data_IF_163714407689
#
_entry.id   IF_163714407689
#
_cell.length_a   1.000
_cell.length_b   1.000
_cell.length_c   1.000
_cell.angle_alpha   90.00
_cell.angle_beta   90.00
_cell.angle_gamma   90.00
#
_symmetry.space_group_name_H-M   'P 1'
#
loop_
_entity.id
_entity.type
_entity.pdbx_description
1 polymer ?
#
# COMPACT_ATOMS: atom_id res chain seq x y z
N UNK A 1 12.71 -51.00 -16.31
CA UNK A 1 12.36 -50.23 -15.99
C UNK A 1 11.12 -49.00 -16.37
N UNK A 2 9.99 -49.11 -16.54
CA UNK A 2 8.95 -48.55 -17.49
C UNK A 2 8.69 -46.81 -16.46
N UNK A 3 9.38 -45.88 -17.61
CA UNK A 3 8.70 -44.64 -17.49
C UNK A 3 7.87 -44.44 -17.71
N UNK A 4 6.39 -44.14 -16.51
CA UNK A 4 5.06 -43.49 -16.66
C UNK A 4 4.65 -42.44 -17.66
N UNK A 5 4.45 -42.67 -18.48
CA UNK A 5 3.72 -40.85 -19.57
C UNK A 5 3.25 -40.09 -18.59
N UNK A 6 4.13 -39.26 -18.66
CA UNK A 6 3.59 -38.13 -17.81
C UNK A 6 2.45 -37.26 -19.12
N UNK A 7 1.64 -36.92 -18.15
CA UNK A 7 0.07 -36.25 -18.93
C UNK A 7 0.37 -34.94 -19.83
N UNK A 8 0.38 -34.96 -20.47
CA UNK A 8 0.93 -33.34 -21.39
C UNK A 8 -0.21 -32.27 -21.08
N UNK A 9 -1.26 -32.80 -20.21
CA UNK A 9 -2.44 -31.53 -19.65
C UNK A 9 -1.76 -31.18 -18.15
N UNK A 10 -0.88 -31.92 -17.55
CA UNK A 10 -0.50 -31.69 -16.16
C UNK A 10 0.91 -30.53 -16.33
N UNK A 11 1.86 -30.82 -17.98
CA UNK A 11 2.59 -29.63 -17.39
C UNK A 11 2.49 -28.17 -18.15
N UNK A 12 1.20 -28.51 -18.96
CA UNK A 12 0.58 -27.32 -19.29
C UNK A 12 -0.12 -26.73 -17.53
N UNK A 13 -1.13 -27.62 -17.23
CA UNK A 13 -1.81 -26.44 -16.00
C UNK A 13 -1.01 -26.20 -14.96
N UNK A 14 0.28 -26.84 -14.52
CA UNK A 14 1.91 -26.19 -13.81
C UNK A 14 1.95 -25.11 -14.42
N UNK A 15 2.35 -25.03 -16.07
CA UNK A 15 3.16 -23.78 -16.68
C UNK A 15 1.83 -22.55 -16.61
N UNK A 16 0.74 -22.68 -16.79
CA UNK A 16 -0.11 -21.59 -16.32
C UNK A 16 -0.88 -21.34 -14.85
N UNK A 17 -0.24 -22.38 -14.16
CA UNK A 17 -0.44 -22.09 -12.62
C UNK A 17 0.64 -21.07 -11.88
N UNK A 18 1.73 -21.34 -12.77
CA UNK A 18 3.13 -20.56 -12.86
C UNK A 18 3.31 -19.03 -13.18
N UNK A 19 2.84 -19.14 -14.69
CA UNK A 19 2.54 -17.79 -15.25
C UNK A 19 1.07 -16.63 -14.48
N UNK A 20 0.70 -17.41 -13.79
CA UNK A 20 -0.90 -17.14 -12.87
C UNK A 20 0.45 -16.02 -11.38
N UNK A 21 1.15 -16.75 -10.78
CA UNK A 21 1.75 -17.21 -9.55
C UNK A 21 2.45 -15.55 -9.94
N UNK A 22 3.20 -15.79 -11.58
CA UNK A 22 4.17 -14.82 -11.52
C UNK A 22 3.90 -13.28 -11.74
N UNK A 23 2.06 -13.10 -12.91
CA UNK A 23 2.08 -12.02 -12.61
C UNK A 23 1.21 -11.32 -11.45
N UNK A 24 1.11 -12.31 -10.12
CA UNK A 24 0.50 -12.23 -9.01
C UNK A 24 1.51 -11.21 -8.21
N UNK A 25 3.07 -11.56 -8.20
CA UNK A 25 4.55 -11.48 -7.62
C UNK A 25 4.51 -9.75 -8.59
N UNK A 26 4.35 -9.58 -10.03
CA UNK A 26 4.10 -8.61 -10.63
C UNK A 26 3.81 -7.35 -9.97
N UNK A 27 2.71 -7.55 -9.81
CA UNK A 27 1.36 -6.77 -8.94
C UNK A 27 2.01 -6.26 -8.02
N UNK A 28 2.40 -7.26 -7.17
CA UNK A 28 2.76 -6.63 -5.56
C UNK A 28 4.30 -6.46 -5.66
N UNK A 29 4.91 -6.48 -6.79
CA UNK A 29 6.56 -5.77 -7.23
C UNK A 29 5.90 -3.85 -7.06
N UNK A 30 4.74 -4.20 -8.59
CA UNK A 30 4.29 -2.95 -8.69
C UNK A 30 3.73 -1.57 -7.48
N UNK A 31 2.75 -2.38 -6.76
CA UNK A 31 2.89 -1.42 -5.40
C UNK A 31 3.44 -1.70 -4.49
N UNK A 32 4.45 -2.34 -4.07
CA UNK A 32 5.42 -2.36 -3.45
C UNK A 32 6.73 -0.63 -3.96
N UNK A 33 6.32 -0.90 -5.38
CA UNK A 33 7.15 0.71 -6.01
C UNK A 33 6.28 1.99 -5.45
N UNK A 34 5.05 1.83 -5.78
CA UNK A 34 4.33 2.90 -5.61
C UNK A 34 4.51 3.39 -4.33
N UNK A 35 4.57 2.17 -3.51
CA UNK A 35 4.64 3.06 -1.24
C UNK A 35 5.60 3.33 -1.27
N UNK A 36 6.68 2.96 -2.09
CA UNK A 36 8.21 3.43 -1.66
C UNK A 36 8.27 5.15 -2.23
N UNK A 37 7.40 5.58 -3.20
CA UNK A 37 7.31 6.87 -3.76
C UNK A 37 6.62 7.55 -2.46
N UNK A 38 5.36 6.83 -2.18
CA UNK A 38 4.72 7.42 -0.86
C UNK A 38 5.21 7.88 0.43
N UNK A 39 6.42 7.20 0.37
CA UNK A 39 6.61 7.32 1.70
C UNK A 39 7.95 7.54 2.31
N UNK A 40 7.71 8.44 3.62
CA UNK A 40 9.30 9.04 3.16
C UNK A 40 10.31 8.28 3.50
N UNK A 41 11.41 8.59 3.14
CA UNK A 41 12.77 7.73 3.33
C UNK A 41 13.00 6.40 2.55
N UNK A 42 11.90 6.00 2.22
CA UNK A 42 11.30 4.50 1.84
C UNK A 42 12.56 4.26 0.36
N UNK A 43 13.33 5.06 -0.31
CA UNK A 43 14.09 4.58 -1.02
C UNK A 43 14.97 3.22 -1.10
N UNK A 44 15.73 3.38 0.04
CA UNK A 44 16.61 2.39 0.54
C UNK A 44 16.12 1.27 1.36
N UNK A 45 14.98 1.37 1.73
CA UNK A 45 14.42 0.74 3.11
C UNK A 45 14.08 -1.06 2.71
N UNK A 46 14.25 -1.40 3.20
CA UNK A 46 14.00 -3.23 3.16
C UNK A 46 12.20 -3.23 2.95
N UNK A 47 11.96 -4.29 2.71
CA UNK A 47 9.85 -4.55 2.47
C UNK A 47 9.41 -4.69 3.94
N UNK A 48 10.27 -4.99 4.82
CA UNK A 48 9.41 -5.05 6.53
C UNK A 48 9.38 -3.41 6.91
N UNK A 49 10.58 -2.72 6.71
CA UNK A 49 11.00 -1.71 7.02
C UNK A 49 9.80 -1.07 6.45
N UNK A 50 9.53 -0.93 5.39
CA UNK A 50 8.22 -0.01 4.11
C UNK A 50 7.44 0.05 4.57
N UNK A 51 6.84 -1.47 5.14
CA UNK A 51 5.82 -1.95 5.79
C UNK A 51 5.43 -1.19 6.85
N UNK A 52 6.12 -1.30 8.04
CA UNK A 52 6.16 -0.54 9.25
C UNK A 52 6.25 0.84 9.07
N UNK A 53 7.32 1.29 8.45
CA UNK A 53 6.88 2.70 8.26
C UNK A 53 5.91 3.66 7.25
N UNK A 54 5.45 2.69 6.53
CA UNK A 54 4.35 2.83 5.95
C UNK A 54 2.94 3.11 7.14
N UNK A 55 2.89 2.18 7.97
CA UNK A 55 1.89 1.96 9.03
C UNK A 55 1.95 3.56 9.78
N UNK A 56 2.73 3.34 10.57
CA UNK A 56 3.49 4.98 10.98
C UNK A 56 3.31 6.19 10.23
N UNK A 57 3.45 6.20 9.21
CA UNK A 57 3.28 7.56 8.41
C UNK A 57 1.75 7.70 7.89
N UNK A 58 1.06 6.11 7.72
CA UNK A 58 -0.70 6.92 7.76
C UNK A 58 -1.34 7.14 9.04
N UNK A 59 -0.92 6.75 10.27
CA UNK A 59 -1.17 7.36 11.73
C UNK A 59 -0.79 8.90 11.53
N UNK A 60 0.38 9.46 11.02
CA UNK A 60 0.72 10.89 11.19
C UNK A 60 -0.29 11.68 10.41
N UNK A 61 -0.49 10.65 9.34
CA UNK A 61 -1.07 11.82 8.37
C UNK A 61 -2.58 11.67 8.75
N UNK A 62 -3.27 10.96 9.44
CA UNK A 62 -4.28 10.87 9.90
C UNK A 62 -4.79 11.57 11.23
N UNK A 63 -3.34 12.15 11.94
CA UNK A 63 -3.61 12.65 13.05
C UNK A 63 -2.91 14.44 12.62
N UNK A 64 -2.63 14.80 11.76
CA UNK A 64 -2.44 15.88 10.86
C UNK A 64 -3.67 16.39 10.44
N UNK A 65 -4.41 15.50 10.05
CA UNK A 65 -5.98 15.92 9.14
C UNK A 65 -6.66 16.42 10.12
N UNK A 66 -6.63 15.33 11.15
CA UNK A 66 -7.35 15.91 12.18
C UNK A 66 -7.40 17.21 12.73
N UNK A 67 -5.81 17.64 13.35
CA UNK A 67 -5.33 18.76 13.93
C UNK A 67 -6.04 20.09 13.15
N UNK A 68 -6.14 20.02 11.58
CA UNK A 68 -5.68 20.97 11.12
C UNK A 68 -7.41 21.10 10.55
N UNK A 69 -8.54 20.01 10.47
CA UNK A 69 -9.56 19.68 10.76
C UNK A 69 -10.28 20.76 12.58
N UNK A 70 -9.14 20.16 12.91
CA UNK A 70 -9.96 21.04 13.98
C UNK A 70 -9.54 22.32 14.24
N UNK A 71 -8.31 22.85 13.93
CA UNK A 71 -7.99 24.62 13.57
C UNK A 71 -8.54 25.07 13.03
N UNK A 72 -9.44 24.45 11.66
CA UNK A 72 -10.54 25.33 10.82
C UNK A 72 -11.59 25.01 11.43
N UNK A 73 -12.13 24.45 12.00
CA UNK A 73 -13.64 24.33 12.79
C UNK A 73 -13.78 25.17 14.25
N UNK A 74 -12.18 25.65 14.17
CA UNK A 74 -12.03 27.06 15.88
C UNK A 74 -12.27 28.26 14.86
N UNK A 75 -11.91 28.22 13.95
CA UNK A 75 -11.68 28.97 13.05
C UNK A 75 -13.06 29.88 12.95
N UNK A 76 -13.96 29.13 11.84
CA UNK A 76 -15.15 29.36 11.55
C UNK A 76 -16.15 29.59 12.91
N UNK A 77 -15.92 29.27 14.27
CA UNK A 77 -16.60 29.75 15.20
C UNK A 77 -16.27 30.75 15.89
N UNK A 78 -15.07 31.41 15.48
CA UNK A 78 -14.42 32.55 16.12
C UNK A 78 -15.47 33.30 15.33
N UNK A 79 -14.72 33.32 13.99
CA UNK A 79 -15.31 34.23 12.73
C UNK A 79 -17.10 34.46 13.14
N UNK A 80 -17.75 33.12 13.44
CA UNK A 80 -19.16 33.39 13.59
C UNK A 80 -19.65 34.34 14.31
N UNK A 81 -18.88 34.13 15.82
CA UNK A 81 -19.08 34.52 17.57
C UNK A 81 -18.72 36.25 17.26
N UNK A 82 -18.25 36.83 16.39
CA UNK A 82 -17.39 37.95 16.15
C UNK A 82 -18.84 38.54 15.10
N UNK A 83 -19.69 37.77 14.39
CA UNK A 83 -20.96 38.21 13.45
C UNK A 83 -21.78 38.63 14.43
N UNK A 84 -22.14 38.21 15.34
CA UNK A 84 -23.28 38.23 16.15
C UNK A 84 -23.01 39.08 17.58
N UNK A 85 -22.12 39.87 17.55
CA UNK A 85 -21.81 41.01 18.17
C UNK A 85 -21.95 42.12 17.63
#
# INVERSE_FOLDING_TARGET
MASKPRAKNSSIWTERQSVVARQRRGRIREKLQELRELVPDAESMDTAALLDEATLYVAFLQAEAHALGDGNRRIFQHVQQRRLM
#
